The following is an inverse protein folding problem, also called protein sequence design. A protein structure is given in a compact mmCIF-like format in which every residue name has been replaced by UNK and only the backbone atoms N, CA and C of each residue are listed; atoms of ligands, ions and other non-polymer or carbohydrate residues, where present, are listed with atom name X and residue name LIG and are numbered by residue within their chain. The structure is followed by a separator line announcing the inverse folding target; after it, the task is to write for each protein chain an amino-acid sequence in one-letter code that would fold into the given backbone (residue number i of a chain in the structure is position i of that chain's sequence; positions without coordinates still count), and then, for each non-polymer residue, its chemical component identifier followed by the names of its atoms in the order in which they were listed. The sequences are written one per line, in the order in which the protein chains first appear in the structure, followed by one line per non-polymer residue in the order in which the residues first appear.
data_IF_355668081771
#
_entry.id   IF_355668081771
#
_cell.length_a   1.000
_cell.length_b   1.000
_cell.length_c   1.000
_cell.angle_alpha   90.00
_cell.angle_beta   90.00
_cell.angle_gamma   90.00
#
_symmetry.space_group_name_H-M   'P 1'
#
loop_
_entity.id
_entity.type
_entity.pdbx_description
1 polymer ?
#
# COMPACT_ATOMS: atom_id res chain seq x y z
N UNK A 1 -0.08 29.10 -60.60
CA UNK A 1 -0.69 29.67 -59.30
C UNK A 1 -1.97 29.22 -59.05
N UNK A 2 -2.30 28.70 -58.30
CA UNK A 2 -1.89 28.65 -56.75
C UNK A 2 -2.97 27.70 -55.86
N UNK A 3 -2.15 26.98 -54.60
CA UNK A 3 -2.40 26.32 -53.69
C UNK A 3 -3.51 25.26 -53.58
N UNK A 4 -2.65 23.56 -53.45
CA UNK A 4 -2.07 23.38 -52.37
C UNK A 4 -3.20 22.78 -51.09
N UNK A 5 -2.98 21.64 -51.13
CA UNK A 5 -3.95 20.19 -50.74
C UNK A 5 -3.80 20.71 -48.89
N UNK A 6 -4.46 20.64 -48.09
CA UNK A 6 -4.68 20.82 -47.04
C UNK A 6 -5.71 20.39 -46.51
N UNK A 7 -6.56 18.78 -46.82
CA UNK A 7 -7.09 17.65 -45.92
C UNK A 7 -6.29 17.82 -44.14
N UNK A 8 -5.79 18.85 -43.63
CA UNK A 8 -5.21 18.04 -42.09
C UNK A 8 -6.11 17.42 -41.53
N UNK A 9 -5.82 15.81 -41.61
CA UNK A 9 -6.15 15.02 -40.79
C UNK A 9 -6.82 15.46 -39.10
N UNK A 10 -7.96 15.91 -38.93
CA UNK A 10 -8.76 16.14 -37.33
C UNK A 10 -8.18 14.58 -36.62
N UNK A 11 -7.15 14.32 -35.93
CA UNK A 11 -6.87 13.48 -35.06
C UNK A 11 -7.69 13.24 -34.10
N UNK A 12 -8.87 12.17 -34.31
CA UNK A 12 -9.95 12.11 -33.22
C UNK A 12 -9.29 11.54 -31.99
N UNK A 13 -9.73 12.34 -30.94
CA UNK A 13 -9.53 11.52 -29.46
C UNK A 13 -9.66 10.12 -29.06
N UNK A 14 -8.16 9.86 -28.82
CA UNK A 14 -7.84 8.28 -28.48
C UNK A 14 -8.29 8.08 -27.26
N UNK A 15 -9.67 7.69 -26.88
CA UNK A 15 -10.41 7.46 -26.34
C UNK A 15 -9.69 6.71 -24.90
N UNK A 16 -9.12 6.77 -23.66
CA UNK A 16 -8.20 6.49 -22.66
C UNK A 16 -9.35 5.79 -21.66
N UNK A 17 -9.63 4.48 -22.07
CA UNK A 17 -10.40 4.08 -21.18
C UNK A 17 -9.30 3.77 -19.63
N UNK A 18 -9.38 4.63 -18.59
CA UNK A 18 -9.12 3.81 -17.28
C UNK A 18 -9.90 2.86 -16.86
N UNK A 19 -9.32 1.81 -16.66
CA UNK A 19 -9.90 0.64 -15.43
C UNK A 19 -9.71 0.39 -14.43
N UNK A 20 -9.02 2.06 -13.64
CA UNK A 20 -8.72 2.36 -12.74
C UNK A 20 -9.70 3.39 -11.96
N UNK A 21 -10.84 2.71 -12.16
CA UNK A 21 -11.56 3.11 -10.75
C UNK A 21 -11.34 1.85 -9.86
N UNK A 22 -10.54 2.71 -9.03
CA UNK A 22 -9.97 1.75 -7.64
C UNK A 22 -11.27 2.06 -6.86
N UNK A 23 -11.79 0.86 -6.49
CA UNK A 23 -12.66 0.55 -5.33
C UNK A 23 -12.71 0.82 -4.15
N UNK A 24 -13.43 1.91 -3.33
CA UNK A 24 -12.93 2.16 -2.43
C UNK A 24 -12.88 0.55 -1.92
N UNK A 25 -11.66 0.47 -0.93
CA UNK A 25 -11.69 -0.83 -0.31
C UNK A 25 -12.42 -0.95 1.43
N UNK A 26 -13.15 -2.01 1.37
CA UNK A 26 -13.61 -1.84 2.64
C UNK A 26 -12.73 -2.01 3.66
N UNK A 27 -12.45 -1.33 5.19
CA UNK A 27 -11.75 -1.31 5.94
C UNK A 27 -12.81 -2.32 7.10
N UNK A 28 -11.58 -3.80 6.93
CA UNK A 28 -12.04 -5.22 7.93
C UNK A 28 -12.30 -4.82 9.26
N UNK A 29 -13.19 -5.08 10.06
CA UNK A 29 -13.82 -5.19 11.22
C UNK A 29 -12.43 -5.33 12.34
N UNK A 30 -12.18 -5.13 13.69
CA UNK A 30 -11.10 -5.77 14.29
C UNK A 30 -11.22 -6.88 14.77
N UNK A 31 -10.49 -7.94 14.38
CA UNK A 31 -10.49 -9.45 14.78
C UNK A 31 -9.65 -9.72 15.94
N UNK A 32 -10.42 -10.74 17.10
CA UNK A 32 -9.13 -11.28 17.94
C UNK A 32 -8.77 -10.50 19.11
N UNK A 33 -7.23 -10.50 19.04
CA UNK A 33 -6.43 -9.83 19.99
C UNK A 33 -5.95 -8.12 18.92
N UNK A 34 -6.05 -8.09 17.83
CA UNK A 34 -6.15 -6.91 17.45
C UNK A 34 -7.30 -6.08 17.17
N UNK A 35 -7.30 -4.97 18.31
CA UNK A 35 -8.35 -4.35 17.84
C UNK A 35 -7.55 -2.63 17.24
N UNK A 36 -6.17 -2.38 17.70
CA UNK A 36 -5.64 -1.38 17.30
C UNK A 36 -4.12 -1.71 16.28
N UNK A 37 -3.92 -0.68 15.44
CA UNK A 37 -2.97 -0.72 14.55
C UNK A 37 -1.68 -0.75 15.08
N UNK A 38 -0.95 -0.56 16.77
CA UNK A 38 -0.09 -0.78 16.94
C UNK A 38 0.28 -2.11 17.67
N UNK A 39 -1.68 -2.77 17.59
CA UNK A 39 -1.10 -4.40 18.11
C UNK A 39 -1.20 -5.23 16.73
N UNK A 40 -1.50 -4.64 15.69
CA UNK A 40 -1.41 -5.16 14.07
C UNK A 40 0.22 -5.14 13.66
N UNK A 41 0.62 -4.00 13.64
CA UNK A 41 1.83 -3.49 13.52
C UNK A 41 3.12 -4.65 14.44
N UNK A 42 2.84 -4.89 15.26
CA UNK A 42 3.81 -5.77 16.46
C UNK A 42 3.31 -7.02 15.94
N UNK A 43 2.30 -7.63 15.27
CA UNK A 43 1.89 -8.90 15.09
C UNK A 43 2.69 -9.26 13.85
N UNK A 44 2.64 -8.91 13.20
CA UNK A 44 3.24 -8.61 11.58
C UNK A 44 4.78 -8.74 11.63
N UNK A 45 5.25 -8.14 12.57
CA UNK A 45 7.02 -8.19 12.84
C UNK A 45 7.51 -7.24 11.90
N UNK A 46 9.14 -7.81 11.99
CA UNK A 46 9.94 -6.64 10.99
C UNK A 46 9.65 -5.55 11.01
N UNK A 47 10.02 -4.89 12.27
CA UNK A 47 10.32 -3.84 12.82
C UNK A 47 9.18 -2.93 12.50
N UNK A 48 8.07 -3.07 12.44
CA UNK A 48 6.73 -2.18 11.92
C UNK A 48 6.57 -1.79 13.74
N UNK A 49 6.47 -2.28 14.58
CA UNK A 49 6.44 -1.37 15.71
C UNK A 49 6.40 -0.05 15.80
N UNK A 50 7.71 -0.15 15.55
CA UNK A 50 8.29 1.51 15.41
C UNK A 50 7.80 2.45 14.83
N UNK A 51 6.55 1.94 13.56
CA UNK A 51 6.28 2.68 12.70
C UNK A 51 4.60 3.30 13.14
N UNK A 52 4.14 2.49 14.34
CA UNK A 52 2.47 2.50 14.78
C UNK A 52 2.34 4.15 15.28
N UNK A 53 3.27 4.82 15.86
CA UNK A 53 2.93 6.30 15.79
C UNK A 53 2.95 6.95 14.91
N UNK A 54 2.90 6.67 13.80
CA UNK A 54 2.54 7.26 12.29
C UNK A 54 1.36 6.67 11.64
N UNK A 55 0.46 6.24 12.77
CA UNK A 55 -1.31 5.87 12.33
C UNK A 55 -1.89 5.95 13.26
N UNK A 56 -2.79 7.00 13.27
CA UNK A 56 -3.31 7.13 13.91
C UNK A 56 -4.71 7.05 14.55
N UNK A 57 -5.38 5.93 13.59
CA UNK A 57 -6.50 5.06 13.61
C UNK A 57 -6.49 3.56 12.90
N UNK A 58 -7.20 3.10 13.32
CA UNK A 58 -7.78 1.59 12.44
C UNK A 58 -7.99 2.15 11.11
N UNK A 59 -8.78 2.93 10.50
CA UNK A 59 -9.45 3.12 9.57
C UNK A 59 -8.43 3.70 9.03
N UNK A 60 -7.61 4.14 9.06
CA UNK A 60 -6.08 5.32 8.77
C UNK A 60 -5.09 4.32 8.48
N UNK A 61 -5.21 3.08 8.81
CA UNK A 61 -4.14 2.12 8.76
C UNK A 61 -4.76 1.13 7.45
N UNK A 62 -5.75 1.25 7.41
CA UNK A 62 -6.55 0.26 6.19
C UNK A 62 -6.65 1.58 4.80
N UNK A 63 -6.70 2.57 4.98
CA UNK A 63 -7.10 3.36 4.05
C UNK A 63 -5.83 4.69 3.55
N UNK A 64 -4.56 3.89 4.15
CA UNK A 64 -3.65 4.83 3.61
C UNK A 64 -2.54 4.41 2.29
N UNK A 65 -2.44 5.13 1.44
CA UNK A 65 -2.19 4.90 0.14
C UNK A 65 -0.64 4.46 0.30
N UNK A 66 0.25 4.24 -0.56
CA UNK A 66 1.57 4.44 -0.86
C UNK A 66 2.32 5.16 -0.71
N UNK A 67 1.41 6.36 -1.44
CA UNK A 67 2.25 7.86 -1.37
C UNK A 67 1.89 8.63 -0.25
N UNK A 68 1.00 8.41 0.49
CA UNK A 68 0.97 9.05 1.99
C UNK A 68 1.97 8.92 2.32
N UNK A 69 2.32 7.30 3.06
CA UNK A 69 3.06 6.74 3.51
C UNK A 69 4.52 6.99 3.48
N UNK A 70 4.67 7.52 2.00
CA UNK A 70 6.16 7.99 1.55
C UNK A 70 6.16 9.06 1.81
N UNK A 71 5.28 10.66 2.19
CA UNK A 71 5.41 11.98 2.02
C UNK A 71 5.08 12.55 3.23
N UNK A 72 3.79 11.74 3.92
CA UNK A 72 3.70 12.16 5.37
C UNK A 72 4.25 11.63 6.58
N UNK A 73 5.12 9.86 6.02
CA UNK A 73 5.01 9.07 6.99
C UNK A 73 6.72 8.84 6.64
N UNK A 74 7.48 9.61 5.97
CA UNK A 74 8.63 9.23 5.55
C UNK A 74 9.14 7.48 6.08
N UNK A 75 8.04 6.37 4.94
CA UNK A 75 8.52 5.10 5.17
C UNK A 75 9.33 4.31 3.85
N UNK A 76 10.33 3.64 3.85
CA UNK A 76 11.11 3.04 3.50
C UNK A 76 10.54 2.04 2.60
N UNK A 77 10.62 1.77 1.20
CA UNK A 77 10.11 0.99 0.24
C UNK A 77 9.48 -0.58 0.61
N UNK A 78 10.55 -1.01 1.78
CA UNK A 78 10.10 -2.30 2.22
C UNK A 78 8.71 -2.14 3.33
N UNK A 79 9.33 -1.11 4.27
CA UNK A 79 8.05 -1.44 5.00
C UNK A 79 6.70 -0.99 4.75
N UNK A 80 6.38 0.08 3.02
CA UNK A 80 5.56 0.46 2.71
C UNK A 80 4.99 -0.93 2.01
N UNK A 81 5.78 -1.89 1.30
CA UNK A 81 5.10 -3.02 0.48
C UNK A 81 4.87 -4.11 1.32
N UNK A 82 5.50 -4.08 2.74
CA UNK A 82 5.08 -5.17 3.57
C UNK A 82 3.81 -4.47 4.52
N UNK A 83 3.32 -3.83 4.86
CA UNK A 83 2.28 -2.93 5.46
C UNK A 83 1.10 -3.31 4.42
N UNK A 84 1.55 -2.92 3.34
CA UNK A 84 0.62 -3.01 2.40
C UNK A 84 0.02 -4.21 2.32
N UNK A 85 0.90 -5.43 1.48
CA UNK A 85 1.03 -6.85 1.58
C UNK A 85 0.02 -7.47 2.60
N UNK A 86 -0.25 -7.12 4.10
CA UNK A 86 -0.46 -7.60 5.43
C UNK A 86 -2.13 -7.08 5.49
N UNK A 87 -2.11 -5.84 5.17
CA UNK A 87 -3.76 -4.85 4.87
C UNK A 87 -4.40 -5.70 3.79
N UNK A 88 -3.71 -6.37 2.88
CA UNK A 88 -4.38 -6.89 1.65
C UNK A 88 -4.48 -8.35 2.39
N UNK A 89 -3.82 -8.67 3.04
CA UNK A 89 -4.14 -10.58 3.15
C UNK A 89 -5.38 -10.80 4.53
N UNK A 90 -5.06 -9.38 5.49
CA UNK A 90 -5.97 -9.48 6.36
C UNK A 90 -7.56 -9.07 6.06
N UNK A 91 -7.77 -8.01 4.75
CA UNK A 91 -8.77 -8.50 4.26
C UNK A 91 -9.39 -9.35 3.55
N UNK A 92 -8.36 -10.42 3.59
CA UNK A 92 -8.57 -11.63 2.55
C UNK A 92 -8.92 -12.62 4.07
N UNK A 93 -8.90 -12.14 5.33
CA UNK A 93 -9.04 -13.35 6.19
C UNK A 93 -8.01 -13.58 6.60
N UNK A 94 -7.24 -13.48 6.31
CA UNK A 94 -6.06 -14.25 6.69
C UNK A 94 -5.34 -13.63 8.12
N UNK A 95 -5.14 -14.28 9.04
CA UNK A 95 -4.70 -13.95 10.62
C UNK A 95 -3.28 -13.16 10.02
N UNK A 96 -2.56 -12.04 11.06
CA UNK A 96 -1.18 -11.64 10.99
C UNK A 96 -0.46 -12.29 12.05
N UNK A 97 0.96 -12.80 11.96
CA UNK A 97 1.59 -13.50 12.06
C UNK A 97 3.02 -13.15 11.65
N UNK A 98 4.18 -13.75 12.51
CA UNK A 98 5.85 -12.82 12.67
C UNK A 98 5.63 -14.40 11.39
N UNK A 99 6.21 -13.65 10.14
CA UNK A 99 7.19 -14.65 9.09
C UNK A 99 8.68 -15.29 9.80
N UNK A 100 8.65 -16.13 10.06
CA UNK A 100 9.95 -16.84 10.26
C UNK A 100 11.09 -15.83 9.66
N UNK A 101 12.29 -15.45 9.50
CA UNK A 101 13.16 -15.38 8.78
C UNK A 101 14.64 -15.60 9.20
N UNK A 102 14.73 -16.89 8.04
CA UNK A 102 16.13 -17.62 8.45
C UNK A 102 17.24 -16.74 9.17
N UNK A 103 17.74 -17.31 10.37
CA UNK A 103 18.84 -15.66 10.54
C UNK A 103 20.35 -15.76 9.71
N UNK A 104 20.27 -14.25 9.21
CA UNK A 104 21.71 -14.01 8.90
C UNK A 104 22.64 -14.71 9.88
N UNK A 105 23.37 -15.33 8.91
CA UNK A 105 25.13 -16.04 9.61
C UNK A 105 25.57 -14.16 9.75
N UNK A 106 25.77 -13.65 10.82
CA UNK A 106 27.13 -12.74 11.19
C UNK A 106 28.32 -13.19 10.43
N UNK A 107 29.06 -12.99 9.41
CA UNK A 107 30.20 -12.92 8.99
C UNK A 107 31.57 -12.08 10.16
N UNK A 108 31.74 -13.33 10.98
CA UNK A 108 33.10 -12.90 11.91
C UNK A 108 34.08 -12.27 11.19
N UNK A 109 34.46 -10.72 11.35
CA UNK A 109 35.57 -10.16 10.86
C UNK A 109 37.17 -11.32 11.56
#
# INVERSE_FOLDING_TARGET
MNSTIARYLAKAPLGVRSIHGAAKKAVPAPRGDIQDPAAFLTKIGRNSASLAEKFKSWEHLFTATPAEMKTAMSLSVKQRRWILNWTEKYRQGVEPYVIPTKPVKKKTK
#
